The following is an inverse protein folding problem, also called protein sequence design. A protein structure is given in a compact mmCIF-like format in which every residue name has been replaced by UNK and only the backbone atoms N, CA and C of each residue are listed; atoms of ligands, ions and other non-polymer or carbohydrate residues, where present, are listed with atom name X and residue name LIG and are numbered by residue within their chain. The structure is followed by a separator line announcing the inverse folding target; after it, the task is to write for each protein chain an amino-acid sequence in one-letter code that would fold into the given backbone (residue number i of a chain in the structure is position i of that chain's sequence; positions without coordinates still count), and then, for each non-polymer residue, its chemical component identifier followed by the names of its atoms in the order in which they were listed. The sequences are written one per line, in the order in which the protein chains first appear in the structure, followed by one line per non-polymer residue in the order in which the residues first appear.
data_IF_518926487625
#
_entry.id   IF_518926487625
#
_cell.length_a   1.000
_cell.length_b   1.000
_cell.length_c   1.000
_cell.angle_alpha   90.00
_cell.angle_beta   90.00
_cell.angle_gamma   90.00
#
_symmetry.space_group_name_H-M   'P 1'
#
loop_
_entity.id
_entity.type
_entity.pdbx_description
1 polymer ?
#
# COMPACT_ATOMS: atom_id res chain seq x y z
N UNK A 1 5.62 -15.46 35.57
CA UNK A 1 6.60 -14.78 35.03
C UNK A 1 6.09 -13.94 34.00
N UNK A 2 7.46 -13.36 33.83
CA UNK A 2 7.23 -11.85 32.92
C UNK A 2 7.40 -11.78 31.45
N UNK A 3 6.72 -11.63 30.69
CA UNK A 3 7.44 -11.14 29.22
C UNK A 3 8.24 -10.49 29.40
N UNK A 4 8.94 -10.41 28.78
CA UNK A 4 10.18 -9.24 27.81
C UNK A 4 9.66 -7.56 27.38
N UNK A 5 9.69 -7.27 28.54
CA UNK A 5 8.94 -5.47 28.43
C UNK A 5 8.98 -4.67 26.63
N UNK A 6 10.53 -5.65 25.91
CA UNK A 6 11.01 -4.85 25.01
C UNK A 6 10.07 -5.20 23.88
N UNK A 7 10.03 -6.83 24.22
CA UNK A 7 9.01 -7.65 23.09
C UNK A 7 7.18 -7.37 23.58
N UNK A 8 6.86 -6.88 24.55
CA UNK A 8 5.77 -6.57 24.78
C UNK A 8 5.41 -5.20 24.18
N UNK A 9 5.99 -4.40 24.03
CA UNK A 9 6.61 -2.98 23.56
C UNK A 9 6.28 -3.47 21.92
N UNK A 10 6.84 -4.27 21.27
CA UNK A 10 6.91 -4.33 19.48
C UNK A 10 5.82 -5.03 19.17
N UNK A 11 5.34 -5.86 19.94
CA UNK A 11 3.93 -6.31 19.75
C UNK A 11 2.78 -5.52 19.54
N UNK A 12 2.84 -4.87 20.53
CA UNK A 12 1.43 -3.55 21.41
C UNK A 12 2.14 -2.78 19.96
N UNK A 13 2.92 -2.04 19.20
CA UNK A 13 3.21 -1.32 18.40
C UNK A 13 2.96 -1.68 17.06
N UNK A 14 3.69 -2.40 16.75
CA UNK A 14 2.56 -3.62 15.71
C UNK A 14 1.22 -3.48 15.61
N UNK A 15 0.35 -4.04 16.91
CA UNK A 15 -1.20 -3.75 16.47
C UNK A 15 -1.24 -2.77 16.66
N UNK A 16 -1.04 -1.59 17.15
CA UNK A 16 -1.16 -0.65 16.99
C UNK A 16 -1.49 0.36 15.36
N UNK A 17 -0.38 0.00 14.96
CA UNK A 17 -0.26 0.34 13.24
C UNK A 17 -1.09 -0.37 12.84
N UNK A 18 -0.87 -1.59 12.86
CA UNK A 18 -1.99 -2.36 11.87
C UNK A 18 -3.59 -2.17 11.97
N UNK A 19 -4.04 -1.49 13.48
CA UNK A 19 -5.32 -0.98 13.67
C UNK A 19 -5.97 0.47 12.99
N UNK A 20 -4.73 1.00 13.05
CA UNK A 20 -4.62 2.33 12.50
C UNK A 20 -4.77 2.71 10.92
N UNK A 21 -3.87 1.56 10.33
CA UNK A 21 -3.72 1.01 8.57
C UNK A 21 -5.49 0.95 8.76
N UNK A 22 -5.98 -0.27 9.27
CA UNK A 22 -7.50 -0.51 9.44
C UNK A 22 -8.45 0.23 9.37
N UNK A 23 -8.16 1.83 10.35
CA UNK A 23 -9.07 2.92 10.28
C UNK A 23 -9.21 3.73 9.46
N UNK A 24 -7.96 4.00 8.95
CA UNK A 24 -7.20 4.78 7.94
C UNK A 24 -8.37 4.37 6.52
N UNK A 25 -7.71 3.01 6.75
CA UNK A 25 -8.76 2.18 5.30
C UNK A 25 -10.00 2.41 4.90
N UNK A 26 -10.99 1.81 6.03
CA UNK A 26 -12.16 1.88 6.52
C UNK A 26 -12.56 3.65 6.51
N UNK A 27 -11.75 4.48 6.47
CA UNK A 27 -12.53 5.82 6.25
C UNK A 27 -11.98 6.05 4.99
N UNK A 28 -11.13 5.80 4.09
CA UNK A 28 -10.78 6.57 2.93
C UNK A 28 -11.79 5.62 2.16
N UNK A 29 -11.83 4.17 2.11
CA UNK A 29 -12.48 3.66 1.13
C UNK A 29 -14.22 3.50 1.33
N UNK A 30 -14.76 4.27 2.38
CA UNK A 30 -15.96 4.78 2.82
C UNK A 30 -16.16 6.29 2.09
N UNK A 31 -14.86 7.16 2.23
CA UNK A 31 -15.42 8.31 1.86
C UNK A 31 -14.68 8.51 0.39
N UNK A 32 -14.23 7.63 -0.13
CA UNK A 32 -13.57 8.19 -1.61
C UNK A 32 -13.54 6.95 -2.33
N UNK A 33 -14.15 5.66 -1.99
CA UNK A 33 -14.13 4.61 -2.99
C UNK A 33 -15.16 3.93 -3.39
N UNK A 34 -16.25 4.89 -2.81
CA UNK A 34 -17.84 4.43 -3.25
C UNK A 34 -18.05 3.97 -4.48
N UNK A 35 -18.71 2.78 -4.88
CA UNK A 35 -18.66 2.07 -6.39
C UNK A 35 -17.05 1.30 -6.43
N UNK A 36 -15.67 1.54 -5.87
CA UNK A 36 -14.42 1.33 -6.30
C UNK A 36 -13.85 -0.01 -5.68
N UNK A 37 -13.60 -0.66 -5.70
CA UNK A 37 -12.53 -1.53 -5.19
C UNK A 37 -11.93 -1.02 -3.39
N UNK A 38 -12.14 -1.83 -2.76
CA UNK A 38 -11.66 -1.28 -1.74
C UNK A 38 -9.93 -1.72 -1.69
N UNK A 39 -9.27 -0.85 -1.12
CA UNK A 39 -7.81 -0.96 -1.27
C UNK A 39 -7.49 -0.77 0.63
N UNK A 40 -6.14 -1.22 0.86
CA UNK A 40 -5.69 -0.75 1.73
C UNK A 40 -4.65 0.29 1.72
N UNK A 41 -5.09 1.01 2.83
CA UNK A 41 -4.58 2.09 2.85
C UNK A 41 -3.00 2.42 3.71
N UNK A 42 -2.54 3.28 3.84
CA UNK A 42 -1.49 3.38 4.91
C UNK A 42 -1.01 5.01 4.26
N UNK A 43 -1.54 5.53 5.71
CA UNK A 43 -1.33 7.39 5.96
C UNK A 43 0.53 7.45 6.12
N UNK A 44 0.43 8.48 5.51
CA UNK A 44 2.63 9.20 5.77
C UNK A 44 2.21 10.08 6.34
N UNK A 45 2.73 10.39 7.60
CA UNK A 45 2.67 11.20 8.40
C UNK A 45 3.83 11.69 9.06
N UNK A 46 3.77 13.26 9.30
CA UNK A 46 5.18 13.89 9.91
C UNK A 46 5.18 13.46 11.73
N UNK A 47 6.21 14.35 12.08
CA UNK A 47 6.75 13.67 13.32
C UNK A 47 5.44 14.19 14.31
N UNK A 48 4.83 15.15 14.20
CA UNK A 48 3.55 15.74 15.16
C UNK A 48 2.10 15.36 14.50
N UNK A 49 1.92 14.17 13.72
CA UNK A 49 1.23 13.08 13.22
C UNK A 49 -0.19 13.63 12.27
N UNK A 50 0.48 14.58 11.36
CA UNK A 50 -0.33 15.51 10.43
C UNK A 50 0.08 14.54 9.18
N UNK A 51 -1.10 14.11 8.52
CA UNK A 51 -0.74 13.14 7.34
C UNK A 51 -0.72 13.83 6.32
N UNK A 52 0.73 14.09 5.71
CA UNK A 52 0.63 14.61 4.19
C UNK A 52 0.56 13.59 2.85
N UNK A 53 0.39 12.19 3.40
CA UNK A 53 0.68 11.50 1.98
C UNK A 53 -0.47 10.60 2.15
N UNK A 54 -0.70 9.87 1.30
CA UNK A 54 -1.71 8.49 1.13
C UNK A 54 -1.12 7.58 0.12
N UNK A 55 -1.09 5.79 0.72
CA UNK A 55 -0.14 5.02 -0.16
C UNK A 55 -1.39 3.94 -0.03
N UNK A 56 -2.22 3.64 -1.31
CA UNK A 56 -3.22 2.99 -1.75
C UNK A 56 -2.60 1.34 -2.24
N UNK A 57 -2.59 0.66 -1.31
CA UNK A 57 -1.94 -0.74 -2.26
C UNK A 57 -3.75 -2.06 -2.75
N UNK A 58 -3.52 -2.14 -4.30
CA UNK A 58 -4.71 -3.17 -4.23
C UNK A 58 -4.38 -4.95 -3.12
N UNK A 59 -5.32 -4.80 -2.47
CA UNK A 59 -4.98 -6.28 -1.78
C UNK A 59 -4.48 -7.79 -2.53
N UNK A 60 -3.48 -8.18 -1.96
CA UNK A 60 -2.79 -9.34 -2.63
C UNK A 60 -4.11 -10.74 -2.52
N UNK A 61 -4.04 -11.34 -3.78
CA UNK A 61 -4.84 -12.70 -3.96
C UNK A 61 -6.04 -12.12 -5.20
N UNK A 62 -5.78 -10.77 -5.36
CA UNK A 62 -6.90 -10.84 -6.97
C UNK A 62 -5.69 -11.49 -8.17
N UNK A 63 -6.45 -11.67 -9.41
CA UNK A 63 -5.86 -11.92 -10.48
C UNK A 63 -4.86 -10.74 -10.93
N UNK A 64 -3.93 -10.58 -12.26
CA UNK A 64 -3.02 -9.89 -12.58
C UNK A 64 -4.37 -8.69 -13.25
N UNK A 65 -5.32 -9.16 -13.59
CA UNK A 65 -6.34 -8.50 -14.44
C UNK A 65 -7.31 -7.76 -13.36
N UNK A 66 -8.00 -8.44 -12.44
CA UNK A 66 -8.36 -7.89 -11.73
C UNK A 66 -7.74 -6.58 -10.89
N UNK A 67 -6.29 -6.55 -10.64
CA UNK A 67 -5.58 -5.75 -10.01
C UNK A 67 -5.62 -4.84 -11.08
N UNK A 68 -4.98 -4.90 -12.23
CA UNK A 68 -5.08 -3.74 -12.97
C UNK A 68 -6.52 -2.83 -13.32
N UNK A 69 -7.30 -3.66 -13.15
CA UNK A 69 -8.92 -3.38 -13.26
C UNK A 69 -9.18 -2.44 -11.89
N UNK A 70 -9.13 -2.71 -10.67
CA UNK A 70 -8.47 -1.65 -9.55
C UNK A 70 -8.01 -0.91 -9.51
N UNK A 71 -6.75 -0.87 -10.03
CA UNK A 71 -5.77 0.59 -9.96
C UNK A 71 -6.54 0.74 -11.23
N UNK A 72 -6.79 0.85 -12.44
CA UNK A 72 -7.34 1.60 -13.33
C UNK A 72 -8.70 2.41 -13.17
N UNK A 73 -9.64 1.85 -11.80
CA UNK A 73 -10.96 2.36 -11.89
C UNK A 73 -10.82 3.12 -10.34
N UNK A 74 -9.57 3.31 -9.93
CA UNK A 74 -9.42 4.51 -8.72
C UNK A 74 -8.32 5.41 -9.91
N UNK A 75 -7.85 5.11 -10.75
CA UNK A 75 -7.30 6.50 -11.22
C UNK A 75 -8.29 6.90 -12.00
N UNK A 76 -9.05 6.42 -13.05
CA UNK A 76 -10.07 6.96 -13.55
C UNK A 76 -11.18 8.09 -12.89
N UNK A 77 -11.25 7.43 -11.56
CA UNK A 77 -12.47 8.25 -10.95
C UNK A 77 -11.67 9.91 -10.28
N UNK A 78 -10.28 9.61 -10.10
CA UNK A 78 -9.82 11.20 -9.24
C UNK A 78 -8.57 11.30 -10.54
N UNK A 79 -8.53 10.98 -11.64
CA UNK A 79 -7.77 11.67 -12.36
C UNK A 79 -5.81 11.37 -12.18
N UNK A 80 -5.62 9.96 -11.97
CA UNK A 80 -4.28 9.53 -11.09
C UNK A 80 -4.12 9.72 -12.21
N UNK A 81 -2.24 9.66 -12.51
CA UNK A 81 -1.46 9.48 -13.89
C UNK A 81 -0.67 7.85 -13.62
N UNK A 82 -0.42 7.11 -14.59
CA UNK A 82 0.94 6.77 -14.30
C UNK A 82 2.02 7.15 -13.99
N UNK A 83 2.93 6.59 -12.55
CA UNK A 83 4.22 6.84 -12.01
C UNK A 83 5.17 5.82 -12.98
N UNK A 84 6.00 6.70 -13.77
CA UNK A 84 6.95 6.36 -14.71
C UNK A 84 8.43 5.05 -13.51
N UNK A 85 8.89 4.19 -13.97
CA UNK A 85 9.37 2.68 -13.79
C UNK A 85 8.85 2.49 -12.58
N UNK A 86 7.73 2.31 -12.21
CA UNK A 86 7.49 1.05 -10.85
C UNK A 86 8.46 -0.23 -10.63
N UNK A 87 8.27 -0.59 -9.74
CA UNK A 87 8.63 -1.82 -8.77
C UNK A 87 8.53 -2.90 -10.01
N UNK A 88 9.40 -3.88 -10.74
CA UNK A 88 8.74 -4.29 -11.78
C UNK A 88 8.25 -5.68 -11.15
N UNK A 89 6.86 -5.42 -12.13
CA UNK A 89 5.62 -6.52 -11.71
C UNK A 89 4.71 -5.58 -10.94
N UNK A 90 4.82 -4.76 -10.99
CA UNK A 90 4.09 -3.85 -10.42
C UNK A 90 3.42 -2.45 -11.37
N UNK A 91 2.49 -1.81 -11.29
CA UNK A 91 2.07 -0.94 -11.80
C UNK A 91 1.46 0.11 -10.79
N UNK A 92 1.77 1.75 -10.94
CA UNK A 92 1.56 2.78 -9.88
C UNK A 92 1.00 3.78 -10.66
N UNK A 93 -0.12 4.29 -9.80
CA UNK A 93 -0.81 5.61 -10.08
C UNK A 93 -0.31 6.76 -9.03
N UNK A 94 -0.39 8.27 -9.35
CA UNK A 94 -0.25 9.05 -7.88
C UNK A 94 -1.02 10.50 -9.38
N UNK A 95 -1.62 11.32 -7.32
CA UNK A 95 -1.79 12.15 -7.69
C UNK A 95 -2.73 12.59 -6.20
N UNK A 96 -3.83 13.01 -6.40
CA UNK A 96 -4.17 13.85 -5.44
C UNK A 96 -5.66 13.52 -4.69
N UNK A 97 -6.26 13.56 -3.36
CA UNK A 97 -7.32 13.26 -2.82
C UNK A 97 -7.32 14.38 -1.92
N UNK A 98 -8.78 15.01 -2.57
CA UNK A 98 -8.65 16.49 -1.65
C UNK A 98 -7.49 16.78 -1.31
N UNK A 99 -6.76 17.34 -2.50
CA UNK A 99 -5.67 17.98 -2.17
C UNK A 99 -4.25 17.14 -1.07
N UNK A 100 -4.33 15.98 -0.60
CA UNK A 100 -3.65 15.29 -0.26
C UNK A 100 -2.96 14.06 -1.35
N UNK A 101 -1.46 14.06 -1.48
CA UNK A 101 -0.43 13.58 -2.24
C UNK A 101 -1.02 12.13 -1.85
N UNK A 102 -1.35 11.48 -3.13
CA UNK A 102 -2.02 10.19 -2.81
C UNK A 102 -0.61 9.17 -4.13
N UNK A 103 -0.51 7.82 -3.59
CA UNK A 103 -0.25 7.07 -4.74
C UNK A 103 -0.74 5.63 -4.75
N UNK A 104 -1.44 5.01 -5.33
CA UNK A 104 -2.12 3.64 -5.54
C UNK A 104 -0.85 2.63 -6.19
N UNK A 105 -0.97 1.75 -5.76
CA UNK A 105 0.21 0.44 -6.33
C UNK A 105 -0.59 -1.02 -6.15
N UNK A 106 -0.34 -1.46 -7.27
CA UNK A 106 -0.91 -3.17 -7.44
C UNK A 106 0.48 -3.96 -8.24
N UNK A 107 0.22 -4.98 -7.61
CA UNK A 107 1.10 -6.27 -8.36
C UNK A 107 0.16 -6.52 -9.70
N UNK A 108 0.70 -6.17 -11.03
CA UNK A 108 0.24 -6.14 -11.98
C UNK A 108 0.96 -7.22 -12.82
N UNK A 109 1.45 -7.81 -12.51
CA UNK A 109 2.08 -8.89 -13.28
C UNK A 109 3.08 -9.87 -11.84
N UNK A 110 1.98 -11.09 -11.43
CA UNK A 110 2.64 -11.19 -10.41
C UNK A 110 4.12 -12.84 -11.23
N UNK A 111 3.75 -13.08 -11.76
CA UNK A 111 5.02 -14.13 -12.17
C UNK A 111 6.72 -13.37 -12.36
N UNK A 112 6.57 -11.91 -13.19
CA UNK A 112 7.56 -11.30 -13.02
C UNK A 112 8.14 -10.45 -11.60
N UNK A 113 6.79 -10.13 -10.93
CA UNK A 113 7.39 -9.68 -9.47
C UNK A 113 7.70 -10.93 -8.45
N UNK A 114 7.28 -11.84 -8.75
CA UNK A 114 7.81 -13.34 -7.88
C UNK A 114 9.36 -13.51 -8.19
N UNK A 115 9.76 -13.19 -9.76
CA UNK A 115 11.13 -13.74 -10.14
C UNK A 115 11.85 -12.83 -10.17
N UNK A 116 11.64 -11.69 -9.94
CA UNK A 116 12.57 -10.04 -9.07
C UNK A 116 12.71 -10.48 -6.96
N UNK A 117 12.01 -11.48 -6.81
CA UNK A 117 11.94 -11.61 -5.64
C UNK A 117 13.03 -13.14 -5.27
N UNK A 118 12.93 -13.64 -6.53
CA UNK A 118 13.51 -15.05 -6.26
C UNK A 118 14.76 -14.65 -7.24
N UNK A 119 15.27 -13.97 -7.77
CA UNK A 119 16.37 -13.72 -8.33
C UNK A 119 17.65 -12.54 -7.67
N UNK A 120 16.83 -12.10 -6.15
CA UNK A 120 18.19 -11.55 -5.77
C UNK A 120 18.11 -12.39 -5.03
N UNK A 121 18.80 -13.93 -5.28
CA UNK A 121 19.61 -14.50 -3.82
C UNK A 121 18.74 -15.32 -3.08
N UNK A 122 17.72 -15.36 -2.86
CA UNK A 122 16.85 -16.38 -2.11
C UNK A 122 16.55 -15.63 -0.79
N UNK A 123 17.51 -14.80 -0.25
CA UNK A 123 17.61 -13.89 1.10
C UNK A 123 17.57 -12.97 0.52
N UNK A 124 16.93 -11.90 1.06
CA UNK A 124 16.67 -10.82 0.83
C UNK A 124 17.51 -9.83 1.92
N UNK A 125 18.70 -9.01 1.16
CA UNK A 125 19.68 -8.03 1.39
C UNK A 125 17.76 -6.91 2.49
N UNK A 126 18.51 -7.14 3.59
CA UNK A 126 17.49 -5.97 4.47
C UNK A 126 17.45 -4.61 3.72
N UNK A 127 19.09 -4.58 3.18
CA UNK A 127 18.73 -3.12 2.62
C UNK A 127 17.97 -2.89 1.24
N UNK A 128 17.48 -4.01 0.20
CA UNK A 128 17.06 -4.24 -0.64
C UNK A 128 15.15 -4.42 -0.63
N UNK A 129 14.67 -4.55 0.76
CA UNK A 129 13.58 -4.70 1.18
C UNK A 129 13.02 -3.45 1.19
N UNK A 130 13.45 -2.00 0.51
CA UNK A 130 13.12 -0.96 0.76
C UNK A 130 14.70 0.47 0.84
#
# INVERSE_FOLDING_TARGET
MTADPGRRRAAAELDLTQACIDAVSSIVNARYGSGLPALSWQPITTATGIVHALVGQVPGGPTNHDARHALQAWAGAYHLAPVADPVPGTSEVAGHLDGVPTRIWAVTDRATFERQHHTTGGTPDPGDVW
#
